data_IF_480866466891
#
_entry.id   IF_480866466891
#
_cell.length_a   1.000
_cell.length_b   1.000
_cell.length_c   1.000
_cell.angle_alpha   90.00
_cell.angle_beta   90.00
_cell.angle_gamma   90.00
#
_symmetry.space_group_name_H-M   'P 1'
#
loop_
_entity.id
_entity.type
_entity.pdbx_description
1 polymer ?
#
# COMPACT_ATOMS: atom_id res chain seq x y z
N UNK A 1 16.83 1.17 -1.40
CA UNK A 1 15.99 0.80 -0.24
C UNK A 1 15.53 -0.02 0.34
N UNK A 2 14.90 0.02 1.65
CA UNK A 2 14.97 -0.43 2.51
C UNK A 2 13.33 -0.89 2.56
N UNK A 3 13.03 -1.98 2.27
CA UNK A 3 11.60 -2.66 2.54
C UNK A 3 11.32 -3.39 3.82
N UNK A 4 10.05 -2.83 4.22
CA UNK A 4 9.99 -3.17 5.56
C UNK A 4 10.15 -4.55 6.02
N UNK A 5 10.58 -5.62 5.84
CA UNK A 5 10.79 -6.81 5.92
C UNK A 5 11.96 -7.42 6.33
N UNK A 6 12.93 -6.14 6.62
CA UNK A 6 13.80 -7.00 7.38
C UNK A 6 13.89 -6.00 9.17
N UNK A 7 13.20 -5.70 9.36
CA UNK A 7 12.57 -5.32 10.84
C UNK A 7 12.24 -6.42 11.93
N UNK A 8 12.74 -6.50 13.46
CA UNK A 8 12.39 -7.34 14.13
C UNK A 8 11.05 -7.11 14.46
N UNK A 9 10.35 -8.28 14.89
CA UNK A 9 9.05 -8.02 15.26
C UNK A 9 8.36 -6.69 16.09
N UNK A 10 8.86 -6.53 16.75
CA UNK A 10 8.51 -5.41 17.95
C UNK A 10 8.66 -3.61 17.21
N UNK A 11 10.07 -3.80 16.28
CA UNK A 11 10.12 -2.31 15.62
C UNK A 11 9.06 -2.46 14.84
N UNK A 12 8.36 -3.56 14.01
CA UNK A 12 7.16 -3.43 13.18
C UNK A 12 6.34 -2.72 13.65
N UNK A 13 5.51 -3.57 14.63
CA UNK A 13 4.50 -2.69 15.78
C UNK A 13 4.75 -1.01 16.03
N UNK A 14 5.58 -0.91 15.93
CA UNK A 14 5.88 0.84 16.78
C UNK A 14 6.17 1.47 15.34
N UNK A 15 6.65 1.18 14.53
CA UNK A 15 6.71 1.88 13.08
C UNK A 15 5.05 1.79 11.95
N UNK A 16 4.58 1.17 12.60
CA UNK A 16 3.01 1.24 12.15
C UNK A 16 2.21 1.64 13.05
N UNK A 17 2.37 1.83 14.24
CA UNK A 17 1.51 3.03 15.21
C UNK A 17 2.13 4.21 14.94
N UNK A 18 3.52 4.64 14.57
CA UNK A 18 4.15 5.85 14.26
C UNK A 18 3.30 6.78 12.71
N UNK A 19 2.71 5.75 12.00
CA UNK A 19 2.34 5.79 10.89
C UNK A 19 0.98 6.10 10.32
N UNK A 20 0.17 5.08 11.65
CA UNK A 20 -1.06 5.52 11.72
C UNK A 20 -1.27 7.35 12.12
N UNK A 21 -0.57 7.72 13.55
CA UNK A 21 -0.51 9.00 13.93
C UNK A 21 -0.24 9.94 13.15
N UNK A 22 0.47 9.46 12.29
CA UNK A 22 0.69 10.79 11.02
C UNK A 22 -0.48 10.84 10.02
N UNK A 23 -0.80 9.40 10.02
CA UNK A 23 -1.70 9.41 8.66
C UNK A 23 -3.11 9.96 9.02
N UNK A 24 -3.61 10.51 11.00
CA UNK A 24 -4.85 10.22 11.24
C UNK A 24 -4.62 12.15 10.74
N UNK A 25 -3.47 12.93 10.92
CA UNK A 25 -3.16 14.49 10.86
C UNK A 25 -3.78 14.43 9.50
N UNK A 26 -3.45 14.49 8.86
CA UNK A 26 -3.63 14.35 7.22
C UNK A 26 -4.80 14.42 6.69
N UNK A 27 -5.86 14.07 6.87
CA UNK A 27 -7.00 14.19 6.41
C UNK A 27 -8.17 12.66 6.62
N UNK A 28 -9.29 12.98 6.17
CA UNK A 28 -10.67 12.20 6.19
C UNK A 28 -10.03 10.69 5.31
N UNK A 29 -9.78 11.13 4.46
CA UNK A 29 -9.57 9.97 3.22
C UNK A 29 -8.18 9.10 4.32
N UNK A 30 -7.43 10.08 4.80
CA UNK A 30 -5.99 9.18 5.67
C UNK A 30 -6.45 8.51 6.85
N UNK A 31 -7.42 8.97 7.18
CA UNK A 31 -7.98 8.49 8.43
C UNK A 31 -8.62 7.26 8.50
N UNK A 32 -9.35 7.22 7.13
CA UNK A 32 -9.90 5.77 6.85
C UNK A 32 -8.74 4.39 6.67
N UNK A 33 -7.97 5.40 5.87
CA UNK A 33 -6.37 4.16 5.39
C UNK A 33 -5.62 4.24 7.03
N UNK A 34 -5.65 4.71 7.92
CA UNK A 34 -5.19 4.61 9.54
C UNK A 34 -5.96 3.92 9.94
N UNK A 35 -7.44 3.91 10.17
CA UNK A 35 -8.37 2.65 10.62
C UNK A 35 -8.12 1.30 10.08
N UNK A 36 -7.90 1.04 8.96
CA UNK A 36 -7.97 -0.11 8.10
C UNK A 36 -6.51 -0.67 8.60
N UNK A 37 -5.33 0.33 8.43
CA UNK A 37 -3.61 -0.03 9.39
C UNK A 37 -4.71 -0.27 10.95
N UNK A 38 -5.13 -0.35 11.71
CA UNK A 38 -5.47 -0.15 13.08
C UNK A 38 -5.70 -1.83 13.34
N UNK A 39 -6.48 -2.29 12.68
CA UNK A 39 -7.17 -3.55 12.51
C UNK A 39 -5.80 -4.55 12.91
N UNK A 40 -6.28 -5.62 13.53
CA UNK A 40 -5.01 -6.93 13.38
C UNK A 40 -4.66 -7.64 12.73
N UNK A 41 -3.34 -8.19 12.27
CA UNK A 41 -3.22 -8.49 10.89
C UNK A 41 -3.81 -9.38 10.73
N UNK A 42 -4.71 -10.24 11.14
CA UNK A 42 -5.61 -11.40 10.22
C UNK A 42 -6.81 -10.87 9.96
N UNK A 43 -6.83 -9.62 10.37
CA UNK A 43 -8.33 -8.68 9.18
C UNK A 43 -7.35 -7.77 8.70
N UNK A 44 -6.38 -7.54 8.34
CA UNK A 44 -6.02 -6.89 6.98
C UNK A 44 -5.87 -7.08 5.93
N UNK A 45 -6.34 -6.04 5.10
CA UNK A 45 -6.31 -6.65 3.28
C UNK A 45 -5.00 -7.70 3.47
N UNK A 46 -5.30 -8.41 2.48
CA UNK A 46 -4.47 -9.06 1.52
C UNK A 46 -4.87 -8.92 -0.17
N UNK A 47 -4.50 -8.28 -0.89
CA UNK A 47 -4.96 -8.05 -2.23
C UNK A 47 -3.82 -8.25 -3.01
N UNK A 48 -4.54 -9.19 -4.03
CA UNK A 48 -4.22 -9.84 -4.94
C UNK A 48 -3.54 -8.73 -6.53
N UNK A 49 -2.65 -8.94 -7.23
CA UNK A 49 -2.57 -8.08 -8.34
C UNK A 49 -3.44 -8.49 -9.34
N UNK A 50 -4.19 -9.61 -9.71
CA UNK A 50 -5.08 -9.79 -10.46
C UNK A 50 -6.37 -8.56 -10.01
N UNK A 51 -6.75 -8.27 -8.88
CA UNK A 51 -8.10 -7.60 -8.18
C UNK A 51 -7.42 -6.18 -8.42
N UNK A 52 -6.17 -5.78 -8.22
CA UNK A 52 -5.25 -4.44 -8.84
C UNK A 52 -5.85 -4.09 -9.93
N UNK A 53 -5.12 -5.15 -11.68
CA UNK A 53 -5.42 -4.91 -12.32
C UNK A 53 -7.01 -4.55 -13.03
N UNK A 54 -8.15 -5.26 -12.41
CA UNK A 54 -9.15 -5.23 -12.89
C UNK A 54 -9.84 -3.95 -12.32
N UNK A 55 -9.34 -3.28 -11.52
CA UNK A 55 -10.31 -2.06 -10.94
C UNK A 55 -9.01 -0.79 -11.13
N UNK A 56 -8.27 -1.15 -12.17
CA UNK A 56 -7.31 0.35 -12.22
C UNK A 56 -6.80 0.54 -13.46
N UNK A 57 -6.46 1.77 -13.92
CA UNK A 57 -6.52 2.32 -15.50
C UNK A 57 -4.47 2.79 -15.67
N UNK A 58 -3.95 2.94 -16.68
CA UNK A 58 -2.91 3.12 -16.54
C UNK A 58 -2.35 4.87 -15.81
N UNK A 59 -1.69 4.50 -15.32
CA UNK A 59 -0.89 5.70 -14.44
C UNK A 59 -2.30 6.08 -13.23
N UNK A 60 -2.80 4.98 -12.98
CA UNK A 60 -3.51 4.94 -11.44
C UNK A 60 -2.46 4.96 -10.55
N UNK A 61 -2.86 5.81 -8.94
CA UNK A 61 -2.20 5.39 -7.63
C UNK A 61 -3.43 4.94 -6.67
N UNK A 62 -2.97 3.88 -6.55
CA UNK A 62 -3.42 3.03 -5.38
C UNK A 62 -2.62 2.67 -4.36
N UNK A 63 -3.75 2.79 -3.02
CA UNK A 63 -2.99 2.78 -1.52
C UNK A 63 -3.88 1.22 -1.27
N UNK A 64 -3.08 0.43 -0.73
CA UNK A 64 -3.32 -1.05 0.24
C UNK A 64 -3.35 -0.67 1.26
N UNK A 65 -4.16 -0.29 2.65
CA UNK A 65 -4.35 -0.91 3.86
C UNK A 65 -3.52 -2.05 4.46
N UNK A 66 -2.85 -2.98 3.88
CA UNK A 66 -2.36 -3.97 3.84
C UNK A 66 -1.22 -4.63 3.16
N UNK A 67 -1.19 -5.92 2.84
CA UNK A 67 -0.10 -6.63 2.09
C UNK A 67 -0.84 -6.80 0.33
N UNK A 68 0.41 -6.65 -0.05
CA UNK A 68 0.00 -6.86 -1.59
C UNK A 68 0.52 -8.08 -2.13
N UNK A 69 -0.11 -8.79 -2.67
CA UNK A 69 0.28 -10.46 -3.02
C UNK A 69 0.60 -10.57 -5.08
N UNK A 70 1.47 -11.07 -5.03
CA UNK A 70 2.00 -11.05 -6.26
C UNK A 70 0.94 -12.36 -7.48
N UNK A 71 -0.34 -12.76 -7.02
CA UNK A 71 -0.87 -13.42 -7.55
C UNK A 71 -1.77 -12.83 -9.02
N UNK A 72 -1.35 -13.18 -10.33
CA UNK A 72 -1.79 -12.86 -11.35
C UNK A 72 -1.15 -11.39 -11.65
N UNK A 73 -1.53 -11.57 -13.35
CA UNK A 73 -1.01 -10.09 -13.85
C UNK A 73 -1.22 -8.93 -13.60
N UNK A 74 -0.50 -7.93 -14.00
CA UNK A 74 -0.58 -6.99 -14.14
C UNK A 74 -0.19 -6.32 -15.45
N UNK A 75 -1.07 -5.50 -16.54
CA UNK A 75 -0.74 -5.30 -17.91
C UNK A 75 -0.58 -3.85 -18.11
N UNK A 76 -1.04 -3.40 -16.95
CA UNK A 76 -0.52 -1.22 -17.16
C UNK A 76 0.05 -1.08 -16.28
N UNK A 77 1.16 0.26 -16.11
CA UNK A 77 1.95 0.16 -15.67
C UNK A 77 1.11 1.43 -14.28
N UNK A 78 1.16 1.38 -12.71
CA UNK A 78 0.48 1.57 -11.94
C UNK A 78 1.73 2.10 -11.17
N UNK A 79 1.16 3.21 -10.16
CA UNK A 79 1.50 3.20 -8.99
C UNK A 79 0.68 2.67 -7.42
N UNK A 80 1.76 1.70 -6.51
CA UNK A 80 1.16 0.96 -5.57
C UNK A 80 1.51 1.34 -4.31
N UNK A 81 0.87 1.93 -3.56
CA UNK A 81 1.20 2.22 -1.90
C UNK A 81 1.07 1.02 -1.25
N UNK A 82 1.54 0.58 -0.70
CA UNK A 82 1.10 -0.53 0.76
C UNK A 82 2.05 -1.01 1.82
N UNK A 83 1.71 -1.20 3.30
CA UNK A 83 2.05 -1.50 4.33
C UNK A 83 3.30 -2.54 4.12
N UNK A 84 2.94 -3.78 2.94
CA UNK A 84 3.73 -4.68 2.46
C UNK A 84 3.10 -5.34 1.50
N UNK A 85 4.77 -5.56 0.37
CA UNK A 85 4.53 -6.60 -1.02
C UNK A 85 5.04 -7.64 -0.86
N UNK A 86 4.88 -8.91 -1.46
CA UNK A 86 5.60 -9.87 -1.40
C UNK A 86 6.61 -9.81 -2.43
N UNK A 87 7.32 -10.46 -2.28
CA UNK A 87 8.25 -10.48 -2.97
C UNK A 87 7.98 -10.81 -4.94
N UNK A 88 7.25 -11.51 -5.26
CA UNK A 88 6.57 -11.95 -6.49
C UNK A 88 5.71 -10.16 -6.85
N UNK A 89 5.31 -9.98 -5.58
CA UNK A 89 4.34 -8.64 -6.19
C UNK A 89 5.17 -7.76 -6.48
N UNK A 90 6.36 -7.14 -5.87
CA UNK A 90 7.46 -6.79 -6.26
C UNK A 90 7.73 -6.30 -7.53
N UNK A 91 8.32 -7.92 -8.47
CA UNK A 91 8.53 -8.23 -9.27
C UNK A 91 7.84 -8.15 -10.34
N UNK A 92 6.74 -8.61 -9.97
CA UNK A 92 5.35 -8.51 -11.52
C UNK A 92 4.87 -6.72 -11.46
N UNK A 93 4.90 -5.84 -10.70
CA UNK A 93 4.98 -4.82 -10.88
C UNK A 93 5.68 -3.70 -11.68
N UNK A 94 7.52 -3.89 -11.08
CA UNK A 94 8.43 -3.57 -11.95
C UNK A 94 8.29 -3.99 -13.16
N UNK A 95 7.95 -5.62 -13.69
CA UNK A 95 7.85 -5.84 -14.95
C UNK A 95 7.29 -4.88 -15.64
N UNK A 96 5.30 -4.74 -15.21
CA UNK A 96 4.52 -3.87 -15.63
C UNK A 96 5.07 -2.46 -15.47
N UNK A 97 6.11 -2.20 -15.42
CA UNK A 97 6.49 -0.50 -15.41
C UNK A 97 5.79 0.02 -13.94
N UNK A 98 4.69 -0.75 -13.59
CA UNK A 98 4.98 0.32 -12.10
C UNK A 98 5.57 0.70 -11.19
N UNK A 99 5.34 1.61 -10.43
CA UNK A 99 6.29 2.07 -9.15
C UNK A 99 5.68 0.74 -7.96
N UNK A 100 6.50 0.59 -7.06
CA UNK A 100 5.63 0.52 -5.39
C UNK A 100 6.28 1.16 -4.15
N UNK A 101 5.55 1.77 -3.74
CA UNK A 101 6.11 3.04 -2.90
C UNK A 101 5.51 2.73 -1.59
N UNK A 102 5.87 3.21 -0.53
CA UNK A 102 5.43 3.04 0.59
C UNK A 102 4.00 3.88 1.15
N UNK A 103 3.30 3.47 2.21
CA UNK A 103 2.25 4.54 2.52
C UNK A 103 2.94 5.93 2.64
N UNK A 104 4.03 5.95 3.55
CA UNK A 104 4.18 7.17 3.97
C UNK A 104 4.45 7.96 3.04
N UNK A 105 5.23 7.80 1.79
CA UNK A 105 5.57 8.46 0.52
C UNK A 105 4.66 8.61 0.25
N UNK A 106 3.92 7.59 -0.25
CA UNK A 106 2.27 8.49 -1.13
C UNK A 106 1.51 9.19 0.19
N UNK A 107 1.10 9.64 1.09
CA UNK A 107 0.71 10.34 2.26
C UNK A 107 1.69 11.84 2.04
N UNK A 108 3.09 11.84 1.82
CA UNK A 108 3.38 12.76 1.67
C UNK A 108 3.76 13.55 0.08
N UNK A 109 3.53 12.88 -0.43
CA UNK A 109 3.52 13.31 -2.20
C UNK A 109 1.86 13.54 -2.77
N UNK A 110 0.73 13.00 -1.56
CA UNK A 110 -0.36 13.42 -1.65
C UNK A 110 -1.38 13.88 -0.76
N UNK A 111 -0.96 14.41 0.20
CA UNK A 111 -1.77 14.82 1.39
C UNK A 111 -3.13 15.04 1.58
N UNK A 112 -3.65 15.43 0.31
CA UNK A 112 -5.33 15.45 -0.02
C UNK A 112 -6.21 14.07 -0.23
N UNK A 113 -5.06 13.13 -0.88
CA UNK A 113 -5.77 11.65 -1.04
C UNK A 113 -6.75 11.85 -2.38
N UNK A 114 -7.14 12.79 -2.76
CA UNK A 114 -8.19 13.23 -3.86
C UNK A 114 -7.93 12.44 -5.24
N UNK A 115 -6.74 11.80 -5.49
CA UNK A 115 -5.89 10.89 -6.63
C UNK A 115 -5.95 9.88 -6.32
N UNK A 116 -6.40 9.62 -4.97
CA UNK A 116 -5.59 8.24 -4.63
C UNK A 116 -7.04 7.02 -4.14
N UNK A 117 -6.86 5.36 -5.33
CA UNK A 117 -7.99 4.96 -4.77
C UNK A 117 -7.29 3.81 -3.80
N UNK A 118 -8.56 3.53 -2.89
CA UNK A 118 -8.27 2.42 -1.79
C UNK A 118 -8.92 0.99 -2.48
N UNK A 119 -7.58 0.36 -2.78
CA UNK A 119 -8.18 -1.15 -3.04
C UNK A 119 -7.71 -1.97 -1.66
N UNK A 120 -8.94 -2.47 -1.66
CA UNK A 120 -9.03 -3.97 -0.43
C UNK A 120 -9.98 -5.21 -1.03
#
# INVERSE_FOLDING_TARGET
>A
MRGFESLPPHKRKMQREMLIQDLKKKGNFWRSVASDLERPTRRQRAVNLSRINRHTKENDVIVVSGKVLGAGDLQHPITVGAWNFSNQAKTTIEQAKGKCVTIQELSEKYPDGKEIKVIG
#
